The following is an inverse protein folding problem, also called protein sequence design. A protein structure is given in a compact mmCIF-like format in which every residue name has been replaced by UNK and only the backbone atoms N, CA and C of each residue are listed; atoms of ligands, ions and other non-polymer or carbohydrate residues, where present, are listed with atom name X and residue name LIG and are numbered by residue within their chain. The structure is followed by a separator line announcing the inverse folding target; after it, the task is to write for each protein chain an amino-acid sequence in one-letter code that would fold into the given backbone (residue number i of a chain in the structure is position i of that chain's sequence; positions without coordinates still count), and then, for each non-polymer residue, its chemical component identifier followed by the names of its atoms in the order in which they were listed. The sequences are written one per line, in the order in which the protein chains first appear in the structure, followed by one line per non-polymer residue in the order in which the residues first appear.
data_IF_586419207859
#
_entry.id   IF_586419207859
#
_cell.length_a   1.000
_cell.length_b   1.000
_cell.length_c   1.000
_cell.angle_alpha   90.00
_cell.angle_beta   90.00
_cell.angle_gamma   90.00
#
_symmetry.space_group_name_H-M   'P 1'
#
loop_
_entity.id
_entity.type
_entity.pdbx_description
1 polymer ?
#
# COMPACT_ATOMS: atom_id res chain seq x y z
N UNK A 1 18.51 -37.92 -12.77
CA UNK A 1 18.60 -36.93 -12.34
C UNK A 1 17.68 -35.79 -13.28
N UNK A 2 16.32 -35.77 -13.13
CA UNK A 2 15.93 -34.86 -14.05
C UNK A 2 16.31 -33.21 -13.55
N UNK A 3 16.96 -33.11 -14.89
CA UNK A 3 17.40 -31.77 -15.32
C UNK A 3 16.18 -30.87 -14.93
N UNK A 4 15.91 -30.51 -13.56
CA UNK A 4 14.35 -29.70 -13.93
C UNK A 4 14.94 -28.16 -13.38
N UNK A 5 15.17 -27.43 -14.64
CA UNK A 5 16.08 -26.49 -15.26
C UNK A 5 14.91 -25.56 -15.66
N UNK A 6 13.82 -25.40 -14.40
CA UNK A 6 12.61 -24.07 -15.07
C UNK A 6 13.31 -22.68 -15.10
N UNK A 7 12.96 -22.11 -15.93
CA UNK A 7 13.30 -20.77 -16.22
C UNK A 7 13.31 -19.68 -14.85
N UNK A 8 14.29 -18.75 -14.46
CA UNK A 8 13.94 -18.49 -12.50
C UNK A 8 13.06 -17.20 -12.71
N UNK A 9 12.00 -17.20 -11.56
CA UNK A 9 11.16 -16.14 -11.60
C UNK A 9 11.94 -14.53 -11.86
N UNK A 10 13.48 -14.33 -11.42
CA UNK A 10 13.49 -13.08 -11.46
C UNK A 10 14.96 -13.46 -12.10
N UNK A 11 14.94 -12.58 -13.25
CA UNK A 11 16.18 -12.28 -13.89
C UNK A 11 17.04 -11.59 -13.81
N UNK A 12 17.97 -12.08 -12.80
CA UNK A 12 19.06 -11.11 -12.12
C UNK A 12 18.55 -9.91 -10.80
N UNK A 13 17.69 -9.96 -10.70
CA UNK A 13 17.35 -8.74 -10.01
C UNK A 13 17.24 -9.36 -8.60
N UNK A 14 16.89 -7.94 -7.39
CA UNK A 14 16.71 -8.47 -6.37
C UNK A 14 14.86 -8.64 -5.80
N UNK A 15 14.33 -9.67 -5.29
CA UNK A 15 13.32 -10.42 -4.90
C UNK A 15 12.34 -8.85 -4.77
N UNK A 16 11.52 -8.17 -5.25
CA UNK A 16 11.00 -7.33 -4.42
C UNK A 16 10.25 -7.21 -3.70
N UNK A 17 9.45 -6.17 -2.89
CA UNK A 17 8.76 -6.28 -1.60
C UNK A 17 7.32 -6.15 -1.78
N UNK A 18 6.90 -5.97 -3.41
CA UNK A 18 5.44 -5.93 -3.69
C UNK A 18 4.74 -7.13 -3.94
N UNK A 19 5.23 -8.23 -3.76
CA UNK A 19 4.78 -9.64 -4.10
C UNK A 19 4.36 -10.29 -3.66
N UNK A 20 3.16 -11.49 -3.61
CA UNK A 20 2.63 -12.03 -2.68
C UNK A 20 2.50 -13.06 -3.10
N UNK A 21 3.01 -14.09 -2.66
CA UNK A 21 3.34 -15.82 -3.11
C UNK A 21 1.94 -16.12 -2.06
N UNK A 22 1.32 -17.06 -3.63
CA UNK A 22 0.71 -18.37 -3.00
C UNK A 22 1.24 -19.87 -2.62
N UNK A 23 1.58 -20.43 -2.41
CA UNK A 23 2.16 -21.49 -3.06
C UNK A 23 1.58 -22.65 -3.21
N UNK A 24 0.64 -22.70 -2.16
CA UNK A 24 -0.79 -24.02 -2.03
C UNK A 24 -1.61 -23.69 -3.47
N UNK A 25 -1.56 -22.16 -4.17
CA UNK A 25 -1.98 -22.23 -5.41
C UNK A 25 -1.46 -21.77 -6.83
N UNK A 26 0.13 -21.83 -6.60
CA UNK A 26 0.97 -22.03 -7.68
C UNK A 26 0.53 -20.23 -8.09
N UNK A 27 0.75 -19.32 -7.63
CA UNK A 27 0.19 -17.85 -8.08
C UNK A 27 1.30 -16.86 -7.20
N UNK A 28 1.52 -15.94 -8.23
CA UNK A 28 2.32 -15.15 -7.55
C UNK A 28 1.78 -13.62 -8.17
N UNK A 29 1.66 -13.19 -7.57
CA UNK A 29 1.43 -11.31 -7.65
C UNK A 29 2.12 -10.33 -7.50
N UNK A 30 2.14 -9.60 -8.63
CA UNK A 30 3.16 -8.37 -8.30
C UNK A 30 2.14 -6.85 -8.35
N UNK A 31 1.74 -6.49 -7.00
CA UNK A 31 1.09 -5.47 -6.86
C UNK A 31 1.87 -3.95 -7.29
N UNK A 32 1.17 -3.36 -7.95
CA UNK A 32 1.25 -2.08 -8.42
C UNK A 32 -0.10 -1.13 -7.82
N UNK A 33 0.36 -0.04 -7.53
CA UNK A 33 -0.37 1.25 -7.06
C UNK A 33 -1.18 1.70 -7.51
N UNK A 34 -2.55 2.17 -7.56
CA UNK A 34 -3.55 2.81 -8.42
C UNK A 34 -4.35 1.87 -9.17
N UNK A 35 -4.05 0.50 -9.61
CA UNK A 35 -4.38 0.11 -10.07
C UNK A 35 -5.36 -0.97 -9.73
N UNK A 36 -6.48 -0.85 -8.85
CA UNK A 36 -7.41 -1.80 -7.66
C UNK A 36 -6.42 -2.64 -6.91
N UNK A 37 -5.15 -2.19 -6.48
CA UNK A 37 -4.25 -3.41 -5.79
C UNK A 37 -4.65 -3.26 -4.49
N UNK A 38 -5.47 -2.63 -3.74
CA UNK A 38 -6.66 -2.95 -2.71
C UNK A 38 -7.51 -3.87 -3.08
N UNK A 39 -8.21 -4.06 -3.68
CA UNK A 39 -9.23 -5.05 -4.25
C UNK A 39 -8.62 -6.22 -4.23
N UNK A 40 -7.28 -5.96 -5.57
CA UNK A 40 -6.67 -7.95 -5.66
C UNK A 40 -5.85 -8.09 -4.57
N UNK A 41 -5.40 -7.52 -3.34
CA UNK A 41 -4.85 -7.71 -2.30
C UNK A 41 -6.28 -8.44 -1.55
N UNK A 42 -7.04 -7.69 -1.28
CA UNK A 42 -8.65 -9.24 -0.48
C UNK A 42 -8.71 -10.18 -1.49
N UNK A 43 -8.54 -10.18 -2.81
CA UNK A 43 -9.08 -11.26 -3.42
C UNK A 43 -7.52 -12.27 -3.53
N UNK A 44 -6.76 -11.96 -3.40
CA UNK A 44 -5.09 -12.92 -3.25
C UNK A 44 -5.13 -13.18 -0.92
N UNK A 45 -5.69 -12.64 -0.79
CA UNK A 45 -5.72 -12.86 0.92
C UNK A 45 -7.27 -13.77 0.62
N UNK A 46 -8.04 -13.97 0.25
CA UNK A 46 -9.30 -14.53 0.42
C UNK A 46 -8.79 -16.07 -0.49
N UNK A 47 -8.29 -16.27 -1.51
CA UNK A 47 -7.77 -17.55 -2.46
C UNK A 47 -6.97 -17.98 -1.19
N UNK A 48 -5.76 -17.39 -0.75
CA UNK A 48 -4.83 -18.11 -0.13
C UNK A 48 -5.42 -18.69 1.39
N UNK A 49 -6.36 -18.23 1.83
CA UNK A 49 -6.95 -18.68 3.10
C UNK A 49 -6.48 -17.96 4.29
N UNK A 50 -6.14 -16.58 3.61
CA UNK A 50 -6.13 -15.84 5.16
C UNK A 50 -6.88 -15.60 5.89
N UNK A 51 -7.11 -15.37 7.56
CA UNK A 51 -8.38 -14.75 8.35
C UNK A 51 -8.35 -13.07 8.14
N UNK A 52 -9.44 -13.17 7.10
CA UNK A 52 -9.85 -11.82 6.43
C UNK A 52 -9.88 -10.83 7.85
N UNK A 53 -10.68 -10.98 8.83
CA UNK A 53 -11.12 -10.72 9.95
C UNK A 53 -10.24 -9.90 11.00
N UNK A 54 -8.72 -10.73 11.16
CA UNK A 54 -7.38 -10.19 11.56
C UNK A 54 -7.14 -8.43 11.04
N UNK A 55 -7.10 -8.54 9.68
CA UNK A 55 -7.04 -7.52 8.95
C UNK A 55 -7.90 -6.23 9.30
N UNK A 56 -9.30 -6.85 10.31
CA UNK A 56 -9.94 -5.46 10.73
C UNK A 56 -9.23 -4.80 12.42
N UNK A 57 -8.20 -5.99 12.91
CA UNK A 57 -7.72 -5.68 14.13
C UNK A 57 -6.96 -4.59 14.54
N UNK A 58 -7.66 -3.50 15.19
CA UNK A 58 -6.56 -2.21 15.68
C UNK A 58 -7.00 -1.26 15.38
N UNK A 59 -6.33 -0.03 15.51
CA UNK A 59 -6.97 1.34 15.86
C UNK A 59 -6.14 2.15 14.43
N UNK A 60 -6.71 2.00 13.12
CA UNK A 60 -6.16 2.89 11.87
C UNK A 60 -6.95 4.29 11.88
N UNK A 61 -6.06 5.43 12.76
CA UNK A 61 -7.12 6.26 12.22
C UNK A 61 -7.81 7.05 11.00
N UNK A 62 -6.99 6.47 9.84
CA UNK A 62 -7.17 7.52 8.55
C UNK A 62 -7.06 6.33 7.67
N UNK A 63 -7.96 5.19 8.04
CA UNK A 63 -7.79 4.00 6.85
C UNK A 63 -9.11 3.93 7.37
N UNK A 64 -9.78 3.67 6.02
CA UNK A 64 -10.88 2.36 6.17
C UNK A 64 -11.31 1.36 6.22
N UNK A 65 -11.77 0.47 6.44
CA UNK A 65 -12.02 -1.10 6.88
C UNK A 65 -11.66 -1.57 5.47
N UNK A 66 -11.71 -1.58 4.81
CA UNK A 66 -11.21 -2.14 3.35
C UNK A 66 -9.33 -1.64 2.76
N UNK A 67 -9.30 -0.69 3.31
CA UNK A 67 -8.23 0.06 3.58
C UNK A 67 -7.09 -1.02 4.68
N UNK A 68 -7.32 -1.51 5.47
CA UNK A 68 -6.50 -2.23 6.52
C UNK A 68 -5.70 -3.61 5.73
N UNK A 69 -6.38 -3.72 4.60
CA UNK A 69 -5.28 -4.77 3.90
C UNK A 69 -3.61 -4.32 3.85
N UNK A 70 -3.62 -3.14 3.39
CA UNK A 70 -2.63 -2.70 3.27
C UNK A 70 -1.71 -2.38 5.06
N UNK A 71 -2.28 -2.53 5.72
CA UNK A 71 -1.56 -2.69 6.75
C UNK A 71 -0.32 -3.64 6.97
N UNK A 72 0.58 -3.86 8.49
CA UNK A 72 1.84 -4.41 8.09
C UNK A 72 1.66 -6.30 8.24
N UNK A 73 2.71 -6.68 7.50
CA UNK A 73 2.56 -7.88 7.14
C UNK A 73 2.34 -9.12 8.21
N UNK A 74 2.27 -8.94 9.44
CA UNK A 74 2.11 -9.53 10.55
C UNK A 74 0.62 -10.49 10.62
N UNK A 75 -0.13 -9.88 9.63
CA UNK A 75 -1.51 -10.04 9.23
C UNK A 75 -1.64 -11.15 7.92
N UNK A 76 -0.67 -11.45 7.13
CA UNK A 76 0.01 -12.21 6.13
C UNK A 76 0.93 -13.55 6.44
N UNK A 77 -0.30 -14.26 7.02
CA UNK A 77 -0.02 -15.65 7.91
C UNK A 77 0.85 -16.98 6.10
N UNK A 78 -0.05 -16.88 5.73
CA UNK A 78 -0.13 -18.22 4.37
C UNK A 78 0.43 -17.42 3.28
N UNK A 79 0.68 -15.95 2.86
CA UNK A 79 0.54 -15.28 1.68
C UNK A 79 2.37 -14.93 1.86
N UNK A 80 3.52 -15.03 2.25
CA UNK A 80 4.59 -14.87 2.14
C UNK A 80 4.96 -14.01 0.93
N UNK A 81 5.78 -12.85 0.70
CA UNK A 81 6.43 -12.14 0.14
C UNK A 81 7.50 -12.73 -0.94
N UNK A 82 8.23 -12.51 -2.35
CA UNK A 82 9.18 -13.39 -2.69
C UNK A 82 10.60 -12.94 -2.21
N UNK A 83 10.47 -12.13 -1.47
CA UNK A 83 11.88 -12.17 -1.09
C UNK A 83 12.17 -12.85 0.70
N UNK A 84 10.80 -13.55 1.32
CA UNK A 84 11.33 -13.77 2.06
C UNK A 84 11.18 -15.40 2.11
N UNK A 85 11.14 -15.54 1.10
CA UNK A 85 11.36 -16.96 0.36
C UNK A 85 12.70 -16.96 0.36
N UNK A 86 13.62 -18.16 0.99
CA UNK A 86 15.01 -18.56 0.73
C UNK A 86 15.43 -18.42 -0.77
N UNK A 87 16.73 -18.37 -1.34
CA UNK A 87 16.74 -18.47 -2.97
C UNK A 87 16.33 -19.84 -3.63
N UNK A 88 17.40 -20.51 -2.71
CA UNK A 88 17.32 -22.25 -2.84
C UNK A 88 15.89 -23.09 -3.15
N UNK A 89 14.64 -21.63 -2.49
CA UNK A 89 13.38 -22.37 -2.77
C UNK A 89 12.12 -21.80 -3.84
N UNK A 90 13.22 -20.73 -4.24
CA UNK A 90 12.64 -19.75 -5.60
C UNK A 90 12.60 -20.65 -6.85
N UNK A 91 13.42 -22.13 -7.14
CA UNK A 91 13.16 -22.64 -8.36
C UNK A 91 12.08 -22.83 -8.97
N UNK A 92 11.04 -23.71 -8.21
CA UNK A 92 9.69 -23.81 -8.67
C UNK A 92 8.73 -22.87 -8.87
N UNK A 93 8.97 -22.07 -8.45
CA UNK A 93 8.18 -20.62 -8.73
C UNK A 93 8.64 -19.73 -10.13
N UNK A 94 8.15 -20.44 -10.70
CA UNK A 94 8.40 -20.76 -12.40
C UNK A 94 6.81 -20.96 -13.38
N UNK A 95 6.80 -20.37 -14.42
CA UNK A 95 5.60 -20.47 -15.47
C UNK A 95 5.46 -21.50 -15.85
N UNK A 96 6.95 -21.97 -16.27
CA UNK A 96 7.45 -23.59 -16.68
C UNK A 96 7.22 -24.58 -15.90
N UNK A 97 6.45 -24.08 -14.28
CA UNK A 97 6.51 -25.34 -13.69
C UNK A 97 4.54 -24.94 -13.19
N UNK A 98 3.96 -24.28 -13.87
CA UNK A 98 2.57 -24.33 -13.76
C UNK A 98 2.08 -22.96 -12.91
N UNK A 99 3.13 -22.04 -12.85
CA UNK A 99 2.63 -21.08 -11.92
C UNK A 99 2.34 -19.50 -12.84
N UNK A 100 1.18 -19.50 -12.30
CA UNK A 100 0.14 -18.12 -12.35
C UNK A 100 1.10 -16.91 -11.89
N UNK A 101 1.77 -16.09 -12.61
CA UNK A 101 2.97 -15.00 -12.13
C UNK A 101 2.26 -13.62 -12.98
N UNK A 102 1.58 -13.06 -12.46
CA UNK A 102 1.03 -11.78 -12.61
C UNK A 102 1.33 -10.56 -12.25
N UNK A 103 0.67 -9.39 -13.06
CA UNK A 103 0.42 -8.25 -12.57
C UNK A 103 -0.51 -7.79 -13.31
N UNK A 104 -1.23 -6.37 -12.56
CA UNK A 104 -2.26 -5.36 -13.29
C UNK A 104 -1.75 -3.99 -13.68
N UNK A 105 -2.23 -3.61 -14.48
CA UNK A 105 -1.00 -2.21 -14.90
C UNK A 105 -2.49 -1.49 -15.56
N UNK A 106 -2.51 -0.27 -15.62
CA UNK A 106 -3.67 1.06 -16.16
C UNK A 106 -2.81 1.96 -17.11
N UNK A 107 -3.79 2.33 -17.95
CA UNK A 107 -3.28 3.89 -18.71
C UNK A 107 -2.63 4.44 -17.59
N UNK A 108 -1.80 5.53 -17.88
CA UNK A 108 -1.11 6.43 -17.17
C UNK A 108 -1.99 7.76 -16.69
N UNK A 109 -2.74 8.27 -17.62
CA UNK A 109 -3.62 8.90 -17.31
C UNK A 109 -4.58 8.80 -15.95
N UNK A 110 -5.68 7.85 -16.61
CA UNK A 110 -6.31 7.35 -15.46
C UNK A 110 -5.55 7.02 -14.04
N UNK A 111 -4.25 6.61 -13.94
CA UNK A 111 -3.87 6.51 -13.11
C UNK A 111 -3.21 7.37 -12.22
N UNK A 112 -2.69 8.72 -12.93
CA UNK A 112 -2.31 9.83 -12.05
C UNK A 112 -3.38 10.34 -11.71
N UNK A 113 -4.44 10.44 -12.78
CA UNK A 113 -5.48 11.00 -12.30
C UNK A 113 -5.78 10.55 -10.71
N UNK A 114 -6.04 9.25 -10.50
CA UNK A 114 -6.25 8.32 -9.37
C UNK A 114 -5.62 8.56 -7.86
N UNK A 115 -4.31 8.46 -8.89
CA UNK A 115 -3.02 8.66 -7.32
C UNK A 115 -3.19 10.63 -6.82
N UNK A 116 -3.66 11.55 -8.07
CA UNK A 116 -3.29 12.74 -7.42
C UNK A 116 -5.01 12.84 -6.47
N UNK A 117 -6.12 12.59 -6.93
CA UNK A 117 -7.25 12.55 -6.28
C UNK A 117 -7.07 11.65 -4.81
N UNK A 118 -6.29 10.97 -4.80
CA UNK A 118 -6.86 10.38 -3.51
C UNK A 118 -5.54 10.56 -2.19
N UNK A 119 -4.74 11.21 -3.16
CA UNK A 119 -3.44 11.76 -2.01
C UNK A 119 -3.84 13.21 -1.66
N UNK A 120 -4.44 13.79 -2.83
CA UNK A 120 -3.98 15.68 -2.64
C UNK A 120 -5.37 16.25 -2.52
N UNK A 121 -6.08 16.07 -3.71
CA UNK A 121 -7.62 16.59 -3.97
C UNK A 121 -8.35 15.83 -2.85
N UNK A 122 -8.61 14.84 -2.17
CA UNK A 122 -9.15 14.84 -1.16
C UNK A 122 -8.74 14.96 0.47
N UNK A 123 -6.99 15.51 0.13
CA UNK A 123 -6.50 16.56 1.27
C UNK A 123 -6.33 14.71 2.37
N UNK A 124 -5.80 14.01 1.88
CA UNK A 124 -5.05 13.04 2.85
C UNK A 124 -3.95 13.54 3.79
N UNK A 125 -4.05 13.61 5.15
CA UNK A 125 -3.50 14.19 6.16
C UNK A 125 -1.70 14.11 6.02
N UNK A 126 -1.26 12.87 5.79
CA UNK A 126 0.13 12.71 5.46
C UNK A 126 0.45 13.66 4.71
N UNK A 127 -0.12 13.91 3.39
CA UNK A 127 0.07 14.58 2.40
C UNK A 127 -0.22 15.83 2.39
N UNK A 128 -0.98 16.59 3.44
CA UNK A 128 -1.15 17.96 3.49
C UNK A 128 -0.28 18.34 4.26
N UNK A 129 0.00 17.08 5.34
CA UNK A 129 1.44 18.16 6.42
C UNK A 129 2.61 18.17 5.85
N UNK A 130 2.86 17.22 4.91
CA UNK A 130 4.35 17.58 3.90
C UNK A 130 4.15 18.76 2.83
N UNK A 131 3.06 18.62 1.92
CA UNK A 131 3.07 19.44 0.62
C UNK A 131 1.99 20.29 0.68
N UNK A 132 1.01 20.78 1.86
CA UNK A 132 -0.07 21.57 2.12
C UNK A 132 0.39 23.37 1.66
N UNK A 133 2.15 23.41 1.61
CA UNK A 133 2.28 24.57 1.17
C UNK A 133 2.78 24.88 -0.10
N UNK A 134 2.74 23.86 -0.79
CA UNK A 134 3.55 23.64 -2.34
C UNK A 134 2.60 24.43 -3.17
N UNK A 135 2.75 24.87 -4.15
CA UNK A 135 2.21 25.88 -4.92
C UNK A 135 1.43 24.53 -5.69
N UNK A 136 1.40 23.82 -6.28
CA UNK A 136 1.16 22.73 -6.63
C UNK A 136 0.00 21.71 -6.30
N UNK A 137 0.20 22.06 -4.81
CA UNK A 137 -0.76 21.66 -3.96
C UNK A 137 -2.11 22.21 -4.01
N UNK A 138 -3.34 21.00 -4.29
CA UNK A 138 -4.48 21.64 -4.31
C UNK A 138 -5.48 22.71 -3.66
N UNK A 139 -6.03 23.53 -3.95
CA UNK A 139 -7.01 24.41 -2.77
C UNK A 139 -8.47 22.85 -2.79
N UNK A 140 -8.95 23.49 -1.34
CA UNK A 140 -10.49 23.36 -1.36
C UNK A 140 -11.11 23.30 -2.66
N UNK A 141 -11.95 22.78 -3.29
CA UNK A 141 -12.81 23.07 -4.80
C UNK A 141 -13.80 23.91 -4.64
N UNK A 142 -14.14 24.79 -5.05
CA UNK A 142 -15.91 25.13 -5.22
C UNK A 142 -15.88 24.76 -6.36
N UNK A 143 -15.77 24.73 -7.45
CA UNK A 143 -16.66 24.58 -8.65
C UNK A 143 -15.44 23.19 -9.39
N UNK A 144 -15.96 22.63 -10.56
CA UNK A 144 -15.08 22.16 -11.80
C UNK A 144 -13.50 22.37 -11.63
N UNK A 145 -13.68 23.71 -12.17
CA UNK A 145 -12.77 24.28 -12.96
C UNK A 145 -11.33 24.46 -11.55
N UNK A 146 -11.82 24.31 -10.60
CA UNK A 146 -11.07 24.52 -9.81
C UNK A 146 -10.03 23.19 -9.79
N UNK A 147 -10.55 22.08 -9.64
CA UNK A 147 -10.75 20.58 -9.86
C UNK A 147 -9.42 20.75 -10.66
N UNK A 148 -10.10 20.86 -12.46
CA UNK A 148 -9.36 20.73 -13.82
C UNK A 148 -8.05 21.39 -13.60
N UNK A 149 -7.86 23.09 -12.86
CA UNK A 149 -6.88 23.61 -12.98
C UNK A 149 -5.56 23.31 -12.23
N UNK A 150 -6.15 23.16 -10.74
CA UNK A 150 -5.56 22.23 -9.63
C UNK A 150 -4.77 21.24 -10.25
N UNK A 151 -5.53 20.40 -11.02
CA UNK A 151 -4.82 19.06 -11.70
C UNK A 151 -3.76 19.38 -12.53
N UNK A 152 -4.57 20.24 -13.56
CA UNK A 152 -3.37 20.80 -14.75
C UNK A 152 -2.07 21.41 -14.26
N UNK A 153 -1.97 22.71 -12.89
CA UNK A 153 -0.86 23.12 -12.34
C UNK A 153 -0.10 21.67 -11.98
N UNK A 154 -0.44 20.85 -10.53
CA UNK A 154 0.27 19.69 -10.55
C UNK A 154 0.79 18.88 -12.02
N UNK A 155 0.88 18.59 -12.97
CA UNK A 155 0.68 17.74 -13.95
C UNK A 155 1.99 18.43 -14.54
N UNK A 156 1.91 20.27 -14.93
CA UNK A 156 2.86 20.78 -15.47
C UNK A 156 4.02 21.32 -14.52
N UNK A 157 3.85 20.81 -12.75
CA UNK A 157 4.89 21.20 -12.10
C UNK A 157 5.88 20.06 -12.11
N UNK A 158 5.32 19.07 -12.41
CA UNK A 158 5.92 17.63 -12.46
C UNK A 158 6.56 17.17 -10.81
N UNK A 159 6.07 17.30 -9.60
CA UNK A 159 6.42 17.19 -8.80
C UNK A 159 6.74 15.77 -8.05
N UNK A 160 6.92 14.53 -9.13
CA UNK A 160 7.03 13.59 -9.22
C UNK A 160 8.26 13.24 -9.83
N UNK A 161 8.70 14.12 -10.18
CA UNK A 161 10.32 14.23 -10.87
C UNK A 161 10.96 15.39 -10.03
N UNK A 162 10.54 16.52 -9.62
CA UNK A 162 11.03 17.27 -9.42
C UNK A 162 11.38 18.06 -7.99
N UNK A 163 10.62 17.08 -6.53
CA UNK A 163 10.39 16.98 -5.35
C UNK A 163 10.96 15.82 -4.97
N UNK A 164 11.92 15.71 -4.24
CA UNK A 164 12.51 14.71 -3.78
C UNK A 164 11.99 13.72 -3.10
N UNK A 165 10.90 14.13 -2.39
CA UNK A 165 10.31 13.21 -1.50
C UNK A 165 8.93 12.62 -2.10
N UNK A 166 8.31 13.39 -2.93
CA UNK A 166 7.65 12.49 -3.80
C UNK A 166 8.15 11.84 -5.03
N UNK A 167 8.99 11.98 -5.56
CA UNK A 167 10.06 11.33 -6.06
C UNK A 167 10.23 9.64 -5.73
N UNK A 168 10.15 9.52 -4.65
CA UNK A 168 10.32 7.78 -4.24
C UNK A 168 8.90 7.07 -3.61
N UNK A 169 7.53 8.35 -3.98
CA UNK A 169 6.64 7.70 -3.53
C UNK A 169 6.00 7.02 -4.81
N UNK A 170 5.95 5.60 -4.13
CA UNK A 170 5.11 4.56 -5.60
C UNK A 170 4.16 4.84 -6.43
N UNK A 171 3.24 6.08 -5.47
CA UNK A 171 1.56 6.32 -6.04
C UNK A 171 1.96 7.10 -7.62
N UNK A 172 3.11 7.78 -7.70
CA UNK A 172 3.91 8.77 -8.72
C UNK A 172 5.62 8.25 -9.68
N UNK A 173 5.74 6.60 -9.29
CA UNK A 173 6.29 6.47 -9.84
C UNK A 173 5.93 5.74 -11.12
N UNK A 174 6.75 5.09 -12.12
CA UNK A 174 5.97 4.85 -13.58
C UNK A 174 5.67 3.18 -12.55
N UNK A 175 4.63 2.53 -13.61
CA UNK A 175 4.04 1.09 -13.48
C UNK A 175 5.85 -0.20 -13.82
N UNK A 176 6.05 0.65 -14.53
CA UNK A 176 7.41 -0.35 -14.98
C UNK A 176 8.18 -0.04 -13.74
N UNK A 177 8.40 0.96 -12.67
CA UNK A 177 9.10 0.31 -12.12
C UNK A 177 8.60 -0.49 -10.80
N UNK A 178 7.32 -0.49 -10.73
CA UNK A 178 6.84 -1.34 -9.81
C UNK A 178 6.86 -3.42 -10.15
N UNK A 179 6.85 -2.92 -11.70
CA UNK A 179 6.26 -4.22 -12.55
C UNK A 179 7.92 -4.94 -12.81
N UNK A 180 8.93 -4.52 -13.13
CA UNK A 180 10.51 -4.66 -13.70
C UNK A 180 9.73 -5.81 -14.67
N UNK A 181 9.27 -5.38 -16.02
CA UNK A 181 8.84 -6.25 -16.66
C UNK A 181 10.18 -6.87 -17.50
N UNK A 182 11.41 -7.09 -17.69
CA UNK A 182 12.62 -6.97 -17.74
C UNK A 182 13.43 -8.29 -16.70
N UNK A 183 12.64 -7.57 -15.24
CA UNK A 183 12.96 -8.16 -14.28
C UNK A 183 12.37 -9.56 -13.93
N UNK A 184 11.72 -9.93 -14.49
CA UNK A 184 10.38 -11.16 -13.65
C UNK A 184 9.76 -11.52 -15.31
N UNK A 185 10.01 -12.80 -14.90
CA UNK A 185 9.35 -13.54 -15.95
C UNK A 185 7.70 -13.98 -15.64
N UNK A 186 7.01 -12.95 -16.05
CA UNK A 186 5.53 -13.28 -15.69
C UNK A 186 4.76 -14.03 -16.57
N UNK A 187 3.61 -15.10 -16.43
CA UNK A 187 2.77 -15.38 -17.01
C UNK A 187 1.85 -14.38 -18.10
N UNK A 188 1.86 -13.52 -17.08
CA UNK A 188 0.89 -12.35 -18.09
C UNK A 188 0.78 -10.88 -17.37
N UNK A 189 0.50 -9.70 -18.02
CA UNK A 189 0.24 -8.40 -17.13
C UNK A 189 -0.86 -8.07 -17.79
N UNK A 190 -1.98 -8.10 -16.87
CA UNK A 190 -3.10 -7.73 -17.33
C UNK A 190 -3.51 -5.83 -17.52
N UNK A 191 -4.42 -5.83 -18.53
CA UNK A 191 -4.85 -4.41 -18.11
C UNK A 191 -5.95 -4.28 -17.31
N UNK A 192 -6.02 -3.07 -15.96
CA UNK A 192 -6.91 -3.29 -15.86
C UNK A 192 -8.70 -2.86 -16.23
N UNK A 193 -8.49 -2.07 -17.21
CA UNK A 193 -9.91 -2.50 -18.42
C UNK A 193 -10.48 -3.69 -18.72
N UNK A 194 -9.79 -4.51 -18.63
CA UNK A 194 -10.17 -6.29 -18.95
C UNK A 194 -9.63 -6.97 -17.55
N UNK A 195 -10.01 -6.74 -16.69
CA UNK A 195 -10.23 -7.42 -15.09
C UNK A 195 -11.00 -9.02 -15.33
N UNK A 196 -11.79 -9.20 -16.55
CA UNK A 196 -12.93 -10.13 -16.70
C UNK A 196 -11.54 -11.10 -17.35
N UNK A 197 -10.91 -10.80 -18.33
CA UNK A 197 -9.77 -11.58 -18.68
C UNK A 197 -8.74 -12.18 -16.97
N UNK A 198 -8.72 -11.84 -16.33
CA UNK A 198 -7.61 -11.62 -15.10
C UNK A 198 -8.44 -13.18 -13.92
N UNK A 199 -9.77 -12.67 -14.16
CA UNK A 199 -10.26 -13.68 -13.55
C UNK A 199 -10.89 -14.66 -13.87
N UNK A 200 -10.94 -14.94 -15.27
CA UNK A 200 -11.19 -15.81 -16.46
C UNK A 200 -10.21 -16.77 -16.17
N UNK A 201 -8.77 -16.29 -16.22
CA UNK A 201 -7.48 -17.23 -16.16
C UNK A 201 -7.26 -17.20 -14.30
N UNK A 202 -7.64 -16.49 -13.53
CA UNK A 202 -7.42 -17.27 -12.43
C UNK A 202 -7.98 -18.05 -12.08
N UNK A 203 -9.67 -17.97 -12.53
CA UNK A 203 -10.56 -19.26 -12.26
C UNK A 203 -10.60 -20.55 -12.97
N UNK A 204 -9.52 -20.56 -14.24
CA UNK A 204 -8.92 -21.48 -15.15
C UNK A 204 -7.75 -22.36 -14.57
N UNK A 205 -7.33 -21.48 -13.96
CA UNK A 205 -6.40 -21.83 -12.88
C UNK A 205 -6.01 -22.90 -11.88
N UNK A 206 -7.12 -22.05 -11.13
CA UNK A 206 -7.08 -22.97 -9.68
C UNK A 206 -7.99 -24.16 -10.21
N UNK A 207 -8.94 -24.51 -11.09
CA UNK A 207 -9.64 -25.28 -11.58
C UNK A 207 -8.83 -26.65 -11.61
N UNK A 208 -7.73 -26.01 -12.77
CA UNK A 208 -6.75 -27.11 -13.23
C UNK A 208 -5.82 -27.75 -12.26
N UNK A 209 -5.46 -26.76 -10.90
CA UNK A 209 -5.40 -27.52 -9.73
C UNK A 209 -6.37 -28.54 -8.77
N UNK A 210 -7.53 -28.42 -9.06
CA UNK A 210 -8.80 -29.31 -8.44
C UNK A 210 -9.18 -28.15 -7.56
N UNK A 211 -8.93 -27.16 -7.43
CA UNK A 211 -9.61 -26.47 -6.76
C UNK A 211 -10.90 -25.19 -7.31
N UNK A 212 -12.22 -25.49 -6.87
CA UNK A 212 -13.09 -24.70 -7.10
C UNK A 212 -13.76 -23.67 -5.76
N UNK A 213 -13.46 -21.94 -6.29
CA UNK A 213 -13.61 -21.14 -5.33
C UNK A 213 -13.97 -19.76 -6.22
N UNK A 214 -15.00 -19.34 -5.70
CA UNK A 214 -15.60 -17.94 -5.91
C UNK A 214 -14.56 -16.65 -5.77
N UNK A 215 -14.36 -15.89 -6.84
CA UNK A 215 -13.07 -15.27 -6.65
C UNK A 215 -13.86 -13.93 -5.47
N UNK A 216 -13.30 -13.13 -4.70
CA UNK A 216 -13.66 -12.32 -3.81
C UNK A 216 -13.13 -11.05 -3.99
N UNK A 217 -13.98 -10.24 -4.96
CA UNK A 217 -13.28 -8.55 -4.95
C UNK A 217 -13.90 -7.46 -4.74
N UNK A 218 -13.96 -7.11 -3.20
CA UNK A 218 -14.60 -5.91 -3.19
C UNK A 218 -14.48 -4.71 -4.06
N UNK A 219 -14.96 -4.15 -3.99
CA UNK A 219 -14.95 -2.24 -4.77
C UNK A 219 -14.18 -1.79 -3.50
N UNK A 220 -12.95 -1.46 -3.56
CA UNK A 220 -12.50 -0.69 -2.27
C UNK A 220 -11.73 0.21 -3.36
N UNK A 221 -11.55 1.54 -2.23
CA UNK A 221 -10.46 2.59 -2.74
C UNK A 221 -11.21 3.74 -3.94
N UNK A 222 -12.43 3.53 -3.89
CA UNK A 222 -12.62 4.30 -5.47
C UNK A 222 -11.96 5.96 -4.93
N UNK A 223 -12.22 6.56 -6.40
CA UNK A 223 -11.74 7.89 -6.01
C UNK A 223 -13.20 8.73 -6.07
N UNK A 224 -13.01 9.59 -5.96
CA UNK A 224 -14.40 10.70 -5.64
C UNK A 224 -14.70 11.11 -7.20
N UNK A 225 -14.03 11.47 -7.95
CA UNK A 225 -14.26 11.83 -9.51
C UNK A 225 -14.34 11.03 -10.60
N UNK A 226 -15.30 10.73 -11.48
CA UNK A 226 -14.81 9.74 -12.48
C UNK A 226 -14.11 11.13 -13.06
N UNK A 227 -12.90 10.32 -13.95
CA UNK A 227 -11.86 10.92 -15.28
C UNK A 227 -13.14 11.70 -16.49
N UNK A 228 -13.17 12.79 -16.90
CA UNK A 228 -14.03 13.54 -18.00
C UNK A 228 -12.60 14.19 -18.92
N UNK A 229 -12.69 14.43 -20.20
CA UNK A 229 -11.90 14.79 -20.53
C UNK A 229 -11.74 16.18 -20.56
N UNK A 230 -11.97 17.46 -20.12
CA UNK A 230 -11.78 18.14 -19.72
C UNK A 230 -10.56 18.19 -18.94
N UNK A 231 -10.54 17.30 -18.05
CA UNK A 231 -9.33 17.26 -17.00
C UNK A 231 -7.69 16.64 -18.07
N UNK A 232 -7.79 16.29 -19.39
CA UNK A 232 -6.91 16.04 -20.38
C UNK A 232 -6.56 16.78 -21.27
N UNK A 233 -7.37 17.64 -21.32
CA UNK A 233 -7.04 18.96 -21.85
C UNK A 233 -5.93 20.27 -21.67
N UNK A 234 -5.87 21.26 -22.56
CA UNK A 234 -4.98 22.07 -22.60
C UNK A 234 -3.27 21.67 -22.13
N UNK A 235 -3.12 20.19 -23.52
CA UNK A 235 -1.73 19.67 -23.29
C UNK A 235 -1.65 19.18 -21.94
N UNK A 236 -2.70 18.53 -21.00
CA UNK A 236 -2.16 18.03 -19.75
C UNK A 236 -2.11 16.13 -20.10
N UNK A 237 -2.93 15.83 -21.16
CA UNK A 237 -2.53 14.22 -21.45
C UNK A 237 -1.38 14.29 -22.39
N UNK A 238 -1.10 15.35 -22.76
CA UNK A 238 0.50 15.16 -23.41
C UNK A 238 1.44 15.46 -22.64
N UNK A 239 1.13 16.36 -21.34
CA UNK A 239 2.34 15.93 -20.32
C UNK A 239 2.22 15.00 -19.88
N UNK A 240 1.06 14.33 -19.51
CA UNK A 240 1.27 12.96 -18.97
C UNK A 240 1.61 11.62 -19.79
N UNK A 241 1.57 11.94 -21.14
CA UNK A 241 1.67 10.90 -21.91
C UNK A 241 3.59 10.99 -21.78
N UNK A 242 4.27 11.78 -21.78
CA UNK A 242 5.48 12.26 -22.29
C UNK A 242 6.31 11.68 -20.80
N UNK A 243 5.51 11.97 -19.26
CA UNK A 243 6.19 11.95 -18.52
C UNK A 243 6.06 10.62 -17.69
N UNK A 244 5.28 9.72 -18.40
CA UNK A 244 4.73 8.10 -18.52
C UNK A 244 5.33 7.44 -19.50
N UNK A 245 6.26 7.73 -20.57
CA UNK A 245 6.88 6.95 -21.72
C UNK A 245 7.24 5.96 -21.35
N UNK A 246 7.78 5.39 -20.62
CA UNK A 246 8.10 4.14 -20.03
C UNK A 246 7.41 3.46 -19.89
N UNK A 247 6.12 3.58 -19.42
CA UNK A 247 4.76 2.68 -19.31
C UNK A 247 4.45 2.66 -20.38
N UNK A 248 4.06 3.65 -21.33
CA UNK A 248 3.54 3.16 -22.77
C UNK A 248 4.43 1.86 -23.17
N UNK A 249 5.50 2.54 -23.55
CA UNK A 249 6.49 1.46 -24.39
C UNK A 249 6.85 -0.21 -23.76
N UNK A 250 6.21 -0.15 -22.31
CA UNK A 250 6.67 -1.57 -21.92
C UNK A 250 4.94 -1.78 -21.92
N UNK A 251 4.16 -1.55 -21.98
CA UNK A 251 2.73 -2.47 -21.35
C UNK A 251 1.23 -1.59 -22.40
N UNK A 252 1.82 -0.17 -22.91
CA UNK A 252 0.81 0.81 -23.81
C UNK A 252 -0.01 0.34 -25.13
N UNK A 253 0.47 -1.07 -25.50
CA UNK A 253 -0.06 -1.62 -26.99
C UNK A 253 -1.24 -1.09 -27.22
N UNK A 254 -2.47 -0.89 -26.53
CA UNK A 254 -3.22 -0.37 -26.65
C UNK A 254 -3.87 1.25 -26.17
N UNK A 255 -2.99 1.41 -25.27
CA UNK A 255 -3.18 2.75 -24.79
C UNK A 255 -2.81 3.92 -25.38
N UNK A 256 -3.64 5.17 -25.63
CA UNK A 256 -3.50 6.49 -26.59
C UNK A 256 -4.49 7.75 -25.76
N UNK A 257 -4.04 8.70 -26.01
CA UNK A 257 -4.75 9.66 -25.33
C UNK A 257 -6.63 9.61 -25.96
N UNK A 258 -6.31 9.25 -26.73
CA UNK A 258 -7.97 9.01 -27.52
C UNK A 258 -8.83 8.28 -27.29
N UNK A 259 -8.39 7.16 -26.82
CA UNK A 259 -8.90 5.79 -25.95
C UNK A 259 -9.03 5.91 -24.44
N UNK A 260 -8.70 7.26 -23.97
CA UNK A 260 -8.93 7.15 -22.24
C UNK A 260 -10.26 7.24 -21.97
N UNK A 261 -10.33 6.31 -21.31
CA UNK A 261 -11.89 6.18 -20.49
C UNK A 261 -12.08 7.11 -20.09
N UNK A 262 -13.20 7.90 -20.12
CA UNK A 262 -13.51 9.04 -19.18
C UNK A 262 -15.29 9.11 -19.44
N UNK A 263 -15.75 9.91 -18.03
CA UNK A 263 -17.46 9.04 -17.90
C UNK A 263 -17.98 10.45 -17.86
N UNK A 264 -18.78 10.98 -18.74
CA UNK A 264 -19.83 12.26 -18.67
C UNK A 264 -19.00 13.23 -19.06
N UNK A 265 -19.15 14.35 -19.63
CA UNK A 265 -18.78 15.63 -19.84
C UNK A 265 -18.21 16.65 -18.42
N UNK A 266 -19.29 16.50 -17.54
CA UNK A 266 -18.57 17.74 -16.31
C UNK A 266 -19.05 16.24 -15.09
N UNK A 267 -18.93 16.90 -14.00
CA UNK A 267 -19.46 16.39 -12.54
C UNK A 267 -20.54 17.35 -12.44
N UNK A 268 -21.65 16.80 -11.68
CA UNK A 268 -22.35 17.35 -11.04
C UNK A 268 -21.55 18.14 -9.94
N UNK A 269 -23.14 19.48 -9.42
CA UNK A 269 -22.50 20.15 -8.10
C UNK A 269 -22.52 19.53 -7.09
N UNK A 270 -23.76 18.33 -6.75
CA UNK A 270 -23.15 17.82 -5.55
C UNK A 270 -21.98 16.49 -5.47
N UNK A 271 -21.36 16.28 -6.72
CA UNK A 271 -20.11 15.57 -6.39
C UNK A 271 -19.10 16.56 -6.19
N UNK A 272 -19.15 17.57 -6.67
CA UNK A 272 -18.61 18.86 -5.70
C UNK A 272 -18.26 19.02 -4.14
N UNK A 273 -19.48 19.29 -3.89
CA UNK A 273 -19.91 19.33 -2.28
C UNK A 273 -19.72 18.33 -1.56
N UNK A 274 -19.59 17.01 -2.38
CA UNK A 274 -19.34 16.00 -1.56
C UNK A 274 -17.67 15.72 -1.13
N UNK A 275 -17.23 16.21 -1.99
CA UNK A 275 -15.45 16.55 -2.21
C UNK A 275 -15.18 17.14 -1.24
N UNK A 276 -15.69 18.34 -0.95
CA UNK A 276 -15.59 19.42 -0.13
C UNK A 276 -15.81 19.09 1.35
N UNK A 277 -16.70 18.03 1.62
CA UNK A 277 -17.18 17.19 3.33
C UNK A 277 -15.77 15.93 3.34
N UNK A 278 -15.65 15.45 1.77
CA UNK A 278 -14.18 14.45 2.55
C UNK A 278 -13.17 15.54 2.47
N UNK A 279 -12.88 16.66 2.05
CA UNK A 279 -12.05 17.32 2.55
C UNK A 279 -11.50 17.67 4.07
N UNK A 280 -12.59 18.23 4.32
CA UNK A 280 -13.09 18.65 5.80
C UNK A 280 -13.13 17.36 6.97
N UNK A 281 -13.50 16.34 6.44
CA UNK A 281 -13.71 14.79 7.40
C UNK A 281 -11.97 14.73 7.42
N UNK A 282 -11.34 14.49 6.26
CA UNK A 282 -9.41 14.50 6.41
C UNK A 282 -8.59 15.19 7.17
N UNK A 283 -8.75 16.57 6.87
CA UNK A 283 -8.55 17.79 8.04
C UNK A 283 -8.87 17.08 9.56
N UNK A 284 -10.12 17.02 9.88
CA UNK A 284 -10.47 16.73 11.02
C UNK A 284 -9.70 15.30 11.70
N UNK A 285 -9.74 13.92 10.42
CA UNK A 285 -9.22 12.90 10.63
C UNK A 285 -7.88 13.55 11.52
N UNK A 286 -7.57 14.27 10.34
CA UNK A 286 -5.67 14.56 10.55
C UNK A 286 -5.24 14.82 11.61
N UNK A 287 -6.47 15.89 12.51
CA UNK A 287 -6.27 16.28 14.00
C UNK A 287 -6.09 15.61 14.58
N UNK A 288 -7.05 14.65 14.91
CA UNK A 288 -7.35 13.73 15.72
C UNK A 288 -6.24 12.38 15.56
N UNK A 289 -5.59 12.14 14.65
CA UNK A 289 -4.69 11.24 14.62
C UNK A 289 -3.00 12.63 14.47
N UNK A 290 -3.21 13.78 14.89
CA UNK A 290 -1.60 14.22 15.74
C UNK A 290 -1.92 14.23 16.99
N UNK A 291 -2.91 14.19 17.52
CA UNK A 291 -3.68 14.68 19.10
C UNK A 291 -2.93 13.05 19.85
N UNK A 292 -3.58 11.87 18.79
CA UNK A 292 -3.92 10.53 19.59
C UNK A 292 -2.04 10.15 19.21
N UNK A 293 -1.48 10.21 18.30
CA UNK A 293 0.50 10.24 18.21
C UNK A 293 0.96 10.82 19.53
N UNK A 294 0.28 12.36 19.54
CA UNK A 294 0.98 12.58 20.33
C UNK A 294 0.64 12.58 22.25
N UNK A 295 -0.32 11.44 22.25
CA UNK A 295 -0.93 11.28 23.20
C UNK A 295 0.21 9.79 23.79
N UNK A 296 0.11 9.27 22.58
CA UNK A 296 0.75 7.43 22.46
C UNK A 296 2.36 8.02 22.56
N UNK A 297 2.65 9.24 22.24
CA UNK A 297 4.01 9.12 22.01
C UNK A 297 4.20 9.48 24.02
N UNK A 298 3.34 10.51 24.95
CA UNK A 298 3.58 10.86 26.28
C UNK A 298 3.26 9.16 26.65
N UNK A 299 2.37 8.29 26.69
CA UNK A 299 2.71 7.40 27.09
C UNK A 299 3.72 6.38 27.62
N UNK A 300 4.27 6.31 26.66
CA UNK A 300 5.24 5.51 26.22
C UNK A 300 6.48 5.90 26.69
N UNK A 301 6.79 7.42 26.98
CA UNK A 301 7.99 8.13 27.73
C UNK A 301 7.10 7.95 29.25
N UNK A 302 5.78 7.67 29.93
CA UNK A 302 5.59 7.82 31.32
C UNK A 302 5.86 6.30 31.37
N UNK A 303 5.84 5.23 30.50
CA UNK A 303 5.95 4.22 31.14
C UNK A 303 7.29 3.03 30.70
N UNK A 304 8.31 4.09 29.93
CA UNK A 304 9.57 3.76 30.48
C UNK A 304 10.11 4.68 31.57
N UNK A 305 10.04 5.72 32.10
CA UNK A 305 9.89 6.14 33.20
C UNK A 305 9.49 5.26 34.25
N UNK A 306 8.44 5.08 34.38
CA UNK A 306 7.99 3.33 35.36
C UNK A 306 8.60 2.59 35.26
N UNK A 307 8.89 2.19 34.26
CA UNK A 307 9.89 1.17 34.23
C UNK A 307 11.31 0.76 34.75
N UNK A 308 11.86 2.08 34.47
CA UNK A 308 12.87 3.08 35.16
C UNK A 308 13.08 3.10 36.86
N UNK A 309 12.16 3.77 37.30
CA UNK A 309 12.01 4.05 38.54
C UNK A 309 11.30 2.61 39.11
N UNK A 310 10.89 1.69 38.71
CA UNK A 310 10.42 0.24 39.23
C UNK A 310 12.30 -0.28 39.41
N UNK A 311 12.96 -0.55 38.52
CA UNK A 311 13.92 -1.06 39.09
C UNK A 311 14.94 0.06 39.68
N UNK A 312 14.55 1.31 39.89
CA UNK A 312 15.39 1.56 40.98
C UNK A 312 14.99 1.61 42.31
N UNK A 313 14.14 0.94 42.77
CA UNK A 313 13.13 1.07 43.76
C UNK A 313 13.34 -1.01 43.95
N UNK A 314 13.70 -1.34 42.95
CA UNK A 314 13.59 -2.80 43.34
C UNK A 314 15.39 -3.24 43.83
N UNK A 315 16.26 -2.39 43.48
CA UNK A 315 17.79 -2.32 43.39
C UNK A 315 17.85 -1.86 45.04
N UNK A 316 17.42 -0.69 45.42
CA UNK A 316 16.91 -0.24 46.43
C UNK A 316 16.75 -1.18 47.61
N UNK A 317 15.63 -1.77 47.72
CA UNK A 317 14.94 -3.07 48.06
C UNK A 317 15.47 -4.14 48.38
N UNK A 318 17.01 -4.54 47.65
CA UNK A 318 17.80 -5.15 47.36
C UNK A 318 18.76 -4.66 48.53
N UNK A 319 19.39 -3.39 48.12
CA UNK A 319 20.56 -3.14 49.27
C UNK A 319 20.17 -2.85 50.58
N UNK A 320 18.93 -2.74 51.05
CA UNK A 320 18.12 -2.49 52.48
C UNK A 320 17.68 -3.85 52.88
N UNK A 321 17.74 -4.82 52.31
CA UNK A 321 17.46 -6.50 52.68
C UNK A 321 18.89 -6.97 53.17
N UNK A 322 19.96 -6.30 52.21
CA UNK A 322 21.44 -7.62 52.24
C UNK A 322 21.86 -6.13 53.54
N UNK A 323 21.28 -5.22 54.18
CA UNK A 323 21.49 -4.28 55.38
C UNK A 323 21.11 -5.12 56.48
N UNK A 324 20.11 -5.45 56.59
CA UNK A 324 18.91 -5.95 57.79
C UNK A 324 19.43 -7.43 58.39
N UNK A 325 19.35 -8.21 57.08
CA UNK A 325 19.45 -10.16 57.07
C UNK A 325 20.75 -10.01 57.94
N UNK A 326 22.29 -9.29 57.61
CA UNK A 326 23.28 -9.63 58.66
C UNK A 326 22.93 -9.09 60.00
N UNK A 327 22.78 -7.98 60.44
CA UNK A 327 21.90 -7.34 61.72
C UNK A 327 20.81 -8.26 62.76
N UNK A 328 20.31 -8.61 61.78
CA UNK A 328 19.18 -9.76 62.33
C UNK A 328 19.81 -10.86 62.59
N UNK A 329 20.60 -12.04 61.79
CA UNK A 329 21.46 -12.91 62.30
C UNK A 329 22.18 -12.52 63.33
N UNK A 330 23.20 -11.40 63.36
CA UNK A 330 23.98 -10.70 64.36
C UNK A 330 23.18 -10.84 65.42
N UNK A 331 21.80 -10.54 65.64
CA UNK A 331 21.30 -10.21 66.88
C UNK A 331 20.91 -11.46 67.34
N UNK A 332 20.68 -12.01 66.37
CA UNK A 332 19.90 -13.89 67.03
C UNK A 332 21.15 -14.26 67.63
N UNK A 333 21.91 -14.71 67.06
CA UNK A 333 23.37 -15.35 67.38
C UNK A 333 23.93 -14.92 68.55
N UNK A 334 23.84 -13.25 69.04
CA UNK A 334 23.95 -13.31 70.65
C UNK A 334 22.99 -13.15 71.84
N UNK A 335 21.72 -13.69 71.21
CA UNK A 335 20.92 -14.05 72.37
C UNK A 335 21.03 -15.72 72.26
N UNK A 336 21.13 -16.48 71.39
CA UNK A 336 21.40 -17.81 71.47
C UNK A 336 22.87 -18.28 72.22
N UNK A 337 23.64 -17.01 72.66
CA UNK A 337 24.78 -17.49 73.03
C UNK A 337 24.98 -17.25 74.91
N UNK A 338 23.64 -16.71 74.83
CA UNK A 338 23.23 -16.25 76.58
C UNK A 338 22.34 -17.31 76.51
#
# INVERSE_FOLDING_TARGET
MSDDSWAPVLNGIPAPGNTFVLPEHKILYVSVTKVACTSLRWMVADISGEDLESFYTGLAAHQTRLMTIHRHRTHWEKTPQLFQIPKSLRGPISRDNGWLIFAVVRDPWSRLWSGWQSKFLVRHPFYVKRYGEEDWFPRVPESQQDVVEDFARFVFAEPWVTNEHLFEDVHFKTQTYSVRPQGINYTKIYDLANLDELFADIHAHLKGLGKDQELYLPRANETPLPLIPAVLEGGVGEAIQKSFQEDLDNFGGDWSLDKVRTKGASWSGDAIKHLQYHTVANERIGDISLVARQAAAQLRKSQELVAELTGEVEVLRARERARIVPRVRDKMLRIVKR
#
